data_IF_063658268852
#
_entry.id   IF_063658268852
#
_cell.length_a   1.000
_cell.length_b   1.000
_cell.length_c   1.000
_cell.angle_alpha   90.00
_cell.angle_beta   90.00
_cell.angle_gamma   90.00
#
_symmetry.space_group_name_H-M   'P 1'
#
loop_
_entity.id
_entity.type
_entity.pdbx_description
1 polymer ?
#
# COMPACT_ATOMS: atom_id res chain seq x y z
N UNK A 1 32.65 -4.93 -7.38
CA UNK A 1 31.95 -3.55 -7.06
C UNK A 1 30.93 -4.13 -6.33
N UNK A 2 30.36 -3.58 -4.91
CA UNK A 2 29.05 -4.18 -4.38
C UNK A 2 27.87 -3.44 -4.91
N UNK A 3 27.05 -4.68 -5.27
CA UNK A 3 25.40 -3.93 -5.57
C UNK A 3 25.25 -3.76 -4.19
N UNK A 4 24.96 -2.30 -4.85
CA UNK A 4 23.99 -1.26 -3.87
C UNK A 4 22.75 -1.71 -3.56
N UNK A 5 22.02 -2.81 -3.39
CA UNK A 5 20.47 -3.40 -2.74
C UNK A 5 20.59 -1.90 -1.93
N UNK A 6 19.92 -1.00 -2.69
CA UNK A 6 19.33 0.61 -1.82
C UNK A 6 17.77 -0.35 -0.94
N UNK A 7 18.60 -0.19 0.58
CA UNK A 7 17.61 -0.41 1.55
C UNK A 7 16.87 0.36 1.30
N UNK A 8 15.78 0.16 0.46
CA UNK A 8 14.13 0.37 0.88
C UNK A 8 13.38 -0.60 2.10
N UNK A 9 13.67 0.43 3.35
CA UNK A 9 13.23 -0.49 4.81
C UNK A 9 12.32 0.99 4.96
N UNK A 10 10.96 0.50 5.03
CA UNK A 10 10.27 1.34 5.06
C UNK A 10 9.71 0.65 6.48
N UNK A 11 8.92 1.41 7.29
CA UNK A 11 9.00 1.42 8.67
C UNK A 11 7.48 0.56 8.31
N UNK A 12 6.83 -0.47 8.99
CA UNK A 12 5.77 -0.69 9.11
C UNK A 12 4.82 0.03 8.91
N UNK A 13 3.98 0.85 9.11
CA UNK A 13 3.38 1.92 8.94
C UNK A 13 3.30 2.37 7.93
N UNK A 14 4.85 2.92 7.33
CA UNK A 14 5.12 3.60 5.93
C UNK A 14 4.90 2.99 5.10
N UNK A 15 5.17 0.87 5.31
CA UNK A 15 4.84 -0.03 4.13
C UNK A 15 3.16 -0.20 4.31
N UNK A 16 2.21 -0.59 4.99
CA UNK A 16 1.18 -0.13 5.03
C UNK A 16 0.83 1.09 4.35
N UNK A 17 1.19 2.08 4.73
CA UNK A 17 0.28 3.73 3.85
C UNK A 17 0.74 3.27 2.03
N UNK A 18 2.12 2.88 2.01
CA UNK A 18 2.95 2.44 0.94
C UNK A 18 1.76 1.53 -0.08
N UNK A 19 1.36 0.79 0.50
CA UNK A 19 0.40 -0.60 0.05
C UNK A 19 -0.86 0.12 -0.80
N UNK A 20 -1.48 1.00 0.14
CA UNK A 20 -2.88 1.59 -0.73
C UNK A 20 -2.12 2.57 -1.72
N UNK A 21 -1.46 3.18 -1.57
CA UNK A 21 -1.19 4.98 -2.10
C UNK A 21 -0.79 3.97 -3.78
N UNK A 22 0.23 3.06 -3.57
CA UNK A 22 0.63 2.05 -4.71
C UNK A 22 -0.76 1.90 -5.92
N UNK A 23 -1.78 1.62 -4.92
CA UNK A 23 -2.95 0.77 -6.05
C UNK A 23 -3.58 2.32 -6.54
N UNK A 24 -3.77 3.40 -6.05
CA UNK A 24 -4.26 4.40 -6.05
C UNK A 24 -3.51 5.79 -7.28
N UNK A 25 -2.09 5.50 -7.25
CA UNK A 25 -1.77 6.26 -8.11
C UNK A 25 -1.32 5.05 -9.19
N UNK A 26 -1.60 4.03 -9.51
CA UNK A 26 -0.88 3.38 -10.41
C UNK A 26 -1.37 3.92 -11.50
N UNK A 27 -2.08 5.04 -11.80
CA UNK A 27 -1.98 6.28 -12.88
C UNK A 27 -1.29 7.13 -12.82
N UNK A 28 -0.60 7.69 -11.76
CA UNK A 28 0.38 8.77 -11.33
C UNK A 28 -0.42 10.04 -11.32
N UNK A 29 -1.57 9.57 -10.57
CA UNK A 29 -2.37 10.73 -9.85
C UNK A 29 -3.21 9.81 -8.81
N UNK A 30 -3.42 11.13 -7.52
CA UNK A 30 -4.71 10.12 -6.50
C UNK A 30 -5.46 11.29 -6.43
N UNK A 31 -6.98 11.04 -6.35
CA UNK A 31 -7.95 12.17 -5.94
C UNK A 31 -7.98 11.86 -4.35
N UNK A 32 -8.18 13.55 -4.38
CA UNK A 32 -8.35 13.69 -2.74
C UNK A 32 -9.13 12.94 -1.57
N UNK A 33 -10.30 12.63 -2.56
CA UNK A 33 -11.29 11.56 -1.85
C UNK A 33 -10.87 10.07 -1.74
N UNK A 34 -9.78 10.09 -2.53
CA UNK A 34 -9.27 8.32 -2.11
C UNK A 34 -8.05 8.23 -1.19
N UNK A 35 -7.51 9.71 -1.04
CA UNK A 35 -6.59 9.97 0.51
C UNK A 35 -6.90 9.51 1.90
N UNK A 36 -8.16 10.39 2.03
CA UNK A 36 -8.79 10.43 3.32
C UNK A 36 -9.55 8.91 3.38
N UNK A 37 -9.88 7.72 2.32
CA UNK A 37 -10.08 6.81 2.39
C UNK A 37 -8.99 5.96 2.73
N UNK A 38 -7.76 6.17 2.24
CA UNK A 38 -6.73 5.41 2.31
C UNK A 38 -6.16 5.47 3.67
N UNK A 39 -6.24 6.77 4.58
CA UNK A 39 -5.49 7.46 6.08
C UNK A 39 -6.97 6.86 6.54
N UNK A 40 -8.00 6.16 6.62
CA UNK A 40 -9.02 5.77 7.51
C UNK A 40 -8.68 3.56 7.38
N UNK A 41 -8.57 3.49 5.97
CA UNK A 41 -8.11 2.21 5.90
C UNK A 41 -6.98 2.06 6.65
N UNK A 42 -5.88 2.19 6.43
CA UNK A 42 -4.71 2.41 7.25
C UNK A 42 -4.65 2.06 8.88
N UNK A 43 -5.48 3.47 9.23
CA UNK A 43 -5.84 2.99 11.13
C UNK A 43 -6.35 2.28 11.11
N UNK A 44 -7.35 1.64 10.43
CA UNK A 44 -8.06 0.55 10.90
C UNK A 44 -7.24 -0.86 10.96
N UNK A 45 -6.39 -0.58 9.76
CA UNK A 45 -5.10 -2.09 10.04
C UNK A 45 -4.41 -1.82 11.62
N UNK A 46 -3.96 -0.87 11.59
CA UNK A 46 -2.97 -0.60 13.08
C UNK A 46 -3.76 -0.41 13.80
N UNK A 47 -5.19 -0.30 13.96
CA UNK A 47 -5.72 -0.06 15.41
C UNK A 47 -6.25 -1.67 15.57
N UNK A 48 -6.63 -2.38 15.11
CA UNK A 48 -6.90 -3.95 15.02
C UNK A 48 -5.79 -4.82 15.16
N UNK A 49 -4.71 -4.31 14.16
CA UNK A 49 -3.48 -5.57 14.37
C UNK A 49 -2.33 -5.12 15.02
N UNK A 50 -2.19 -3.99 14.99
CA UNK A 50 -0.77 -3.50 15.36
C UNK A 50 -1.12 -2.26 16.72
N UNK A 51 -1.41 -2.40 18.12
CA UNK A 51 -2.45 -1.48 18.53
C UNK A 51 -1.64 -0.88 19.09
N UNK A 52 -0.58 -1.04 19.62
CA UNK A 52 1.00 -0.26 20.10
C UNK A 52 1.46 0.97 19.21
N UNK A 53 1.00 0.72 17.29
CA UNK A 53 1.23 1.59 16.53
C UNK A 53 0.85 2.94 16.90
N UNK A 54 1.76 4.29 17.44
CA UNK A 54 1.29 5.44 17.40
C UNK A 54 1.80 6.26 16.29
N UNK A 55 1.89 5.91 15.05
CA UNK A 55 1.80 6.48 14.04
C UNK A 55 0.86 7.70 13.93
N UNK A 56 1.33 8.79 13.34
CA UNK A 56 0.39 9.36 12.59
C UNK A 56 0.41 9.16 11.13
N UNK A 57 -0.55 8.15 10.88
CA UNK A 57 -1.34 8.19 9.55
C UNK A 57 -1.03 9.15 8.54
N UNK A 58 -1.84 10.85 8.85
CA UNK A 58 -1.59 11.95 7.84
C UNK A 58 -0.47 12.19 7.65
N UNK A 59 0.26 12.61 8.56
CA UNK A 59 1.51 12.45 8.23
C UNK A 59 2.67 11.67 7.40
N UNK A 60 2.16 10.45 7.44
CA UNK A 60 2.99 8.88 6.82
C UNK A 60 2.50 9.16 5.43
N UNK A 61 1.77 9.48 5.19
CA UNK A 61 0.77 9.57 3.92
C UNK A 61 0.93 10.83 3.00
N UNK A 62 0.73 12.07 3.81
CA UNK A 62 1.10 13.24 2.97
C UNK A 62 2.68 13.45 2.34
N UNK A 63 3.27 12.92 3.56
CA UNK A 63 4.58 12.17 2.89
C UNK A 63 5.61 11.56 2.14
N UNK A 64 4.26 10.60 1.35
CA UNK A 64 4.79 9.39 0.34
C UNK A 64 3.81 9.50 -1.07
N UNK A 65 2.81 10.74 -0.48
CA UNK A 65 1.64 10.78 -1.86
C UNK A 65 2.93 11.29 -2.82
N UNK A 66 4.20 12.34 -3.22
CA UNK A 66 4.45 12.93 -3.91
C UNK A 66 5.42 11.70 -4.47
N UNK A 67 6.01 11.38 -4.00
CA UNK A 67 7.33 10.58 -4.12
C UNK A 67 6.51 9.23 -5.03
N UNK A 68 5.25 8.50 -4.30
CA UNK A 68 4.74 7.56 -5.02
C UNK A 68 3.80 7.84 -6.49
N UNK A 69 3.52 9.24 -6.29
CA UNK A 69 2.84 9.38 -7.44
C UNK A 69 3.96 9.19 -9.20
N UNK A 70 5.02 9.91 -8.58
CA UNK A 70 6.51 10.00 -9.35
C UNK A 70 7.01 8.66 -9.72
N UNK A 71 6.92 7.39 -9.26
CA UNK A 71 7.00 6.15 -9.51
C UNK A 71 6.61 5.59 -10.40
N UNK A 72 7.08 4.72 -11.20
CA UNK A 72 6.59 4.06 -12.59
C UNK A 72 5.86 2.84 -12.13
N UNK A 73 5.00 1.92 -12.59
CA UNK A 73 4.07 0.68 -12.07
C UNK A 73 5.36 -0.35 -11.96
N UNK A 74 6.27 -0.16 -12.59
CA UNK A 74 7.46 -1.15 -12.38
C UNK A 74 8.07 -1.24 -10.92
N UNK A 75 8.42 0.20 -11.00
CA UNK A 75 9.04 0.60 -9.32
C UNK A 75 8.48 0.10 -8.57
N UNK A 76 7.06 0.69 -8.56
CA UNK A 76 5.82 0.18 -7.26
C UNK A 76 6.13 -1.27 -7.15
N UNK A 77 6.04 -2.30 -8.36
CA UNK A 77 6.15 -3.49 -8.26
C UNK A 77 7.19 -3.62 -7.65
N UNK A 78 8.44 -3.54 -7.88
CA UNK A 78 9.69 -3.75 -7.21
C UNK A 78 9.70 -4.41 -5.84
N UNK A 79 9.47 -2.48 -5.53
CA UNK A 79 9.30 -2.29 -4.16
C UNK A 79 8.69 -2.93 -3.35
N UNK A 80 7.14 -3.10 -3.78
CA UNK A 80 6.31 -4.25 -3.10
C UNK A 80 6.76 -5.84 -2.73
N UNK A 81 7.30 -5.87 -3.96
CA UNK A 81 7.78 -7.29 -3.53
C UNK A 81 8.69 -7.60 -2.81
N UNK A 82 9.60 -6.76 -2.82
CA UNK A 82 10.79 -6.78 -2.00
C UNK A 82 10.76 -6.58 -0.51
N UNK A 83 9.29 -5.20 -0.05
CA UNK A 83 9.11 -4.57 1.47
C UNK A 83 8.43 -6.18 1.93
N UNK A 84 7.43 -6.77 0.84
CA UNK A 84 6.40 -7.94 1.51
C UNK A 84 7.15 -9.33 1.71
N UNK A 85 8.21 -9.41 1.20
CA UNK A 85 9.29 -10.20 1.66
C UNK A 85 9.87 -9.90 2.77
N UNK A 86 9.95 -8.89 3.32
CA UNK A 86 11.05 -8.89 4.17
C UNK A 86 10.40 -8.25 5.47
N UNK A 87 8.99 -7.92 5.21
CA UNK A 87 7.86 -7.31 6.06
C UNK A 87 6.64 -8.37 6.45
N UNK A 88 6.77 -9.64 6.59
CA UNK A 88 5.55 -10.55 6.55
C UNK A 88 4.58 -10.11 7.73
N UNK A 89 3.14 -9.45 6.99
CA UNK A 89 2.31 -9.37 7.86
C UNK A 89 2.02 -10.49 8.47
N UNK A 90 0.90 -10.46 9.65
CA UNK A 90 0.09 -11.71 9.49
C UNK A 90 -1.18 -11.38 8.91
N UNK A 91 -1.37 -13.21 8.76
CA UNK A 91 -2.76 -13.87 8.19
C UNK A 91 -4.19 -12.77 8.06
N UNK A 92 -4.48 -12.54 9.40
CA UNK A 92 -5.71 -11.83 9.55
C UNK A 92 -5.65 -10.22 9.40
N UNK A 93 -4.33 -9.81 9.45
CA UNK A 93 -4.18 -8.43 8.55
C UNK A 93 -4.36 -8.06 7.79
N UNK A 94 -3.53 -9.26 6.02
CA UNK A 94 -3.65 -9.61 5.03
C UNK A 94 -4.83 -9.55 4.60
N UNK A 95 -5.79 -10.19 5.38
CA UNK A 95 -6.95 -10.37 5.07
C UNK A 95 -8.13 -8.83 5.02
N UNK A 96 -7.81 -8.37 5.70
CA UNK A 96 -8.69 -7.36 6.28
C UNK A 96 -8.09 -6.36 4.95
N UNK A 97 -6.46 -6.11 5.07
CA UNK A 97 -6.24 -4.97 3.93
C UNK A 97 -6.77 -5.59 2.14
N UNK A 98 -7.42 -7.11 1.89
CA UNK A 98 -7.28 -7.22 0.70
C UNK A 98 -9.24 -6.72 0.61
N UNK A 99 -10.05 -6.78 2.18
CA UNK A 99 -11.30 -6.38 2.43
C UNK A 99 -11.65 -4.88 2.27
N UNK A 100 -11.10 -4.25 2.53
CA UNK A 100 -10.57 -2.78 2.67
C UNK A 100 -10.07 -2.97 1.39
N UNK A 101 -9.26 -2.69 0.61
CA UNK A 101 -9.22 -2.59 -0.64
C UNK A 101 -10.17 -2.72 -1.64
N UNK A 102 -10.67 -4.22 -1.46
CA UNK A 102 -11.87 -4.32 -2.09
C UNK A 102 -13.16 -3.63 -2.16
N UNK A 103 -13.20 -2.98 -0.81
CA UNK A 103 -14.20 -1.68 -0.63
C UNK A 103 -14.05 -0.56 -0.99
N UNK A 104 -12.32 -0.23 -1.39
CA UNK A 104 -11.83 0.67 -2.00
C UNK A 104 -12.32 0.93 -3.51
N UNK A 105 -12.22 -0.25 -4.00
CA UNK A 105 -12.14 -0.88 -5.57
C UNK A 105 -13.96 -0.75 -6.15
N UNK A 106 -14.86 -1.04 -4.65
CA UNK A 106 -16.37 -1.40 -5.77
C UNK A 106 -16.98 0.25 -4.97
N UNK A 107 -16.43 1.16 -4.54
CA UNK A 107 -17.32 2.31 -4.16
C UNK A 107 -16.47 3.31 -5.18
N UNK A 108 -15.40 3.33 -6.20
CA UNK A 108 -14.99 4.22 -7.00
C UNK A 108 -15.53 3.55 -8.09
N UNK A 109 -16.41 4.34 -8.53
CA UNK A 109 -17.11 4.46 -10.13
C UNK A 109 -16.39 4.09 -11.73
N UNK A 110 -15.31 5.28 -11.26
CA UNK A 110 -14.07 5.20 -12.12
C UNK A 110 -12.86 4.77 -12.31
N UNK A 111 -12.59 3.54 -11.33
CA UNK A 111 -11.18 2.68 -11.24
C UNK A 111 -10.45 2.36 -12.80
N UNK A 112 -9.46 2.59 -12.77
CA UNK A 112 -8.97 2.68 -13.90
C UNK A 112 -8.71 1.04 -14.15
N UNK A 113 -7.73 0.60 -15.79
CA UNK A 113 -7.18 -0.94 -15.59
C UNK A 113 -6.09 -0.53 -14.72
N UNK A 114 -5.35 0.38 -14.60
CA UNK A 114 -4.02 0.30 -13.79
C UNK A 114 -4.28 -0.01 -12.58
N UNK A 115 -5.19 0.70 -11.67
CA UNK A 115 -5.65 0.18 -10.45
C UNK A 115 -5.91 -0.85 -10.35
N UNK A 116 -7.01 -1.79 -10.70
CA UNK A 116 -7.15 -3.32 -11.08
C UNK A 116 -6.14 -4.06 -11.22
N UNK A 117 -5.02 -3.84 -12.21
CA UNK A 117 -3.72 -4.69 -12.09
C UNK A 117 -2.71 -4.76 -10.61
N UNK A 118 -2.52 -2.80 -10.27
CA UNK A 118 -2.37 -3.18 -9.54
C UNK A 118 -2.75 -3.92 -8.06
N UNK A 119 -4.01 -3.48 -7.90
CA UNK A 119 -5.22 -4.50 -6.57
C UNK A 119 -4.52 -5.92 -7.45
N UNK A 120 -4.15 -6.07 -7.74
CA UNK A 120 -3.83 -7.71 -8.41
C UNK A 120 -2.70 -8.40 -8.27
N UNK A 121 -1.71 -7.43 -8.44
CA UNK A 121 -0.45 -7.39 -7.95
C UNK A 121 -0.25 -7.28 -6.34
N UNK A 122 -1.06 -6.26 -5.88
CA UNK A 122 -0.83 -6.79 -4.56
C UNK A 122 -1.22 -7.53 -3.83
N UNK A 123 -2.81 -7.86 -4.02
CA UNK A 123 -3.17 -8.96 -3.59
C UNK A 123 -2.43 -10.85 -4.04
N UNK A 124 -1.42 -11.01 -5.16
CA UNK A 124 -0.40 -11.89 -5.24
C UNK A 124 0.82 -11.65 -4.22
N UNK A 125 1.04 -10.45 -3.88
CA UNK A 125 2.08 -10.19 -3.16
C UNK A 125 2.33 -10.73 -1.58
N UNK A 126 0.84 -10.23 -0.70
CA UNK A 126 0.22 -10.99 0.25
C UNK A 126 -0.08 -12.10 0.30
N UNK A 127 -0.82 -12.69 -0.79
CA UNK A 127 -1.09 -14.14 -0.48
C UNK A 127 -0.79 -15.49 -1.29
N UNK A 128 0.53 -14.92 -1.89
CA UNK A 128 1.16 -15.97 -2.32
C UNK A 128 2.06 -17.29 -1.97
N UNK A 129 1.48 -17.23 -0.99
CA UNK A 129 1.90 -18.45 0.06
C UNK A 129 0.37 -19.48 0.83
N UNK A 130 -0.23 -19.47 0.10
CA UNK A 130 -2.13 -19.80 0.88
C UNK A 130 -2.93 -20.29 -0.03
#
# INVERSE_FOLDING_TARGET
MEHNASHLDLQLEEYLCYLYLCMASADMYILDAELDSIKNAVRNVLSRHFPNSKADVGVIVNGLVEANVRETEEQKREKLNAISKNHPLPFAAKMQIMDDMNVLMHSDKNLSPGEIAMFAFIRECLLEKY
#
